data_IF_038231331476
#
_entry.id   IF_038231331476
#
_cell.length_a   1.000
_cell.length_b   1.000
_cell.length_c   1.000
_cell.angle_alpha   90.00
_cell.angle_beta   90.00
_cell.angle_gamma   90.00
#
_symmetry.space_group_name_H-M   'P 1'
#
loop_
_entity.id
_entity.type
_entity.pdbx_description
1 polymer ?
#
# COMPACT_ATOMS: atom_id res chain seq x y z
N UNK A 1 0.47 -8.05 -25.87
CA UNK A 1 1.88 -8.22 -25.69
C UNK A 1 1.54 -7.75 -23.60
N UNK A 2 2.35 -8.85 -22.76
CA UNK A 2 1.90 -8.83 -21.63
C UNK A 2 3.54 -9.01 -21.07
N UNK A 3 3.79 -8.46 -20.30
CA UNK A 3 5.21 -8.85 -19.62
C UNK A 3 4.82 -9.25 -17.91
N UNK A 4 5.76 -10.34 -17.82
CA UNK A 4 5.36 -11.25 -16.21
C UNK A 4 7.21 -10.79 -15.78
N UNK A 5 6.91 -10.61 -14.49
CA UNK A 5 7.83 -10.32 -14.07
C UNK A 5 8.01 -10.76 -12.35
N UNK A 6 9.24 -10.95 -11.89
CA UNK A 6 8.88 -11.43 -10.18
C UNK A 6 9.46 -12.63 -10.22
N UNK A 7 8.71 -13.52 -8.94
CA UNK A 7 8.66 -15.01 -8.11
C UNK A 7 8.18 -15.66 -9.59
N UNK A 8 8.37 -15.47 -10.98
CA UNK A 8 8.00 -16.59 -11.82
C UNK A 8 9.73 -17.49 -12.48
N UNK A 9 8.98 -18.50 -13.07
CA UNK A 9 10.41 -19.13 -13.76
C UNK A 9 11.27 -18.76 -14.47
N UNK A 10 10.61 -18.26 -15.57
CA UNK A 10 10.85 -17.57 -16.98
C UNK A 10 10.54 -15.51 -17.10
N UNK A 11 11.11 -14.58 -16.32
CA UNK A 11 10.48 -13.72 -16.24
C UNK A 11 10.89 -13.28 -17.91
N UNK A 12 10.00 -12.16 -18.81
CA UNK A 12 10.00 -11.65 -20.01
C UNK A 12 8.79 -11.93 -20.15
N UNK A 13 8.66 -10.90 -21.53
CA UNK A 13 7.56 -10.36 -22.46
C UNK A 13 6.91 -11.80 -23.04
N UNK A 14 5.51 -11.65 -23.14
CA UNK A 14 4.57 -12.70 -23.43
C UNK A 14 3.80 -12.10 -24.71
N UNK A 15 4.12 -13.00 -25.68
CA UNK A 15 2.56 -13.10 -26.38
C UNK A 15 1.60 -13.95 -26.48
N UNK A 16 0.25 -13.43 -25.84
CA UNK A 16 -0.88 -13.95 -25.68
C UNK A 16 -1.94 -13.41 -25.79
N UNK A 17 -3.07 -14.04 -26.28
CA UNK A 17 -4.38 -13.70 -26.78
C UNK A 17 -5.15 -12.80 -25.68
N UNK A 18 -5.71 -11.66 -25.38
CA UNK A 18 -6.35 -10.53 -24.50
C UNK A 18 -7.59 -11.65 -23.87
N UNK A 19 -8.06 -12.46 -24.55
CA UNK A 19 -8.85 -13.58 -24.14
C UNK A 19 -8.28 -14.42 -22.56
N UNK A 20 -7.36 -14.70 -22.85
CA UNK A 20 -6.49 -14.86 -21.98
C UNK A 20 -6.52 -14.26 -20.19
N UNK A 21 -6.25 -15.41 -19.31
CA UNK A 21 -6.77 -14.69 -17.74
C UNK A 21 -4.75 -14.44 -17.42
N UNK A 22 -4.54 -13.95 -16.45
CA UNK A 22 -2.40 -14.00 -15.60
C UNK A 22 -2.48 -15.21 -15.20
N UNK A 23 -3.61 -15.94 -15.33
CA UNK A 23 -3.03 -17.66 -14.86
C UNK A 23 -2.22 -18.35 -16.04
N UNK A 24 -2.50 -17.61 -17.49
CA UNK A 24 -2.17 -18.39 -18.28
C UNK A 24 -0.84 -17.66 -18.85
N UNK A 25 -0.69 -16.51 -18.15
CA UNK A 25 0.67 -16.38 -18.08
C UNK A 25 1.33 -16.23 -17.22
N UNK A 26 1.04 -16.68 -16.19
CA UNK A 26 2.07 -17.19 -15.09
C UNK A 26 2.22 -18.33 -15.43
N UNK A 27 1.66 -19.59 -15.79
CA UNK A 27 1.97 -20.49 -16.67
C UNK A 27 2.65 -20.79 -18.12
N UNK A 28 2.70 -19.95 -18.94
CA UNK A 28 3.34 -19.69 -19.62
C UNK A 28 4.83 -19.02 -19.23
N UNK A 29 4.69 -18.36 -18.39
CA UNK A 29 6.23 -17.63 -17.24
C UNK A 29 6.88 -18.80 -16.72
N UNK A 30 6.26 -20.25 -16.71
CA UNK A 30 6.82 -21.49 -16.27
C UNK A 30 5.96 -21.68 -14.89
N UNK A 31 5.22 -20.56 -14.37
CA UNK A 31 4.44 -21.12 -13.38
C UNK A 31 5.13 -20.26 -12.30
N UNK A 32 4.56 -20.80 -10.86
CA UNK A 32 5.14 -19.85 -9.79
C UNK A 32 6.75 -20.52 -9.06
N UNK A 33 7.05 -19.41 -8.57
CA UNK A 33 8.14 -20.59 -8.17
C UNK A 33 8.35 -20.61 -6.58
N UNK A 34 9.06 -21.31 -5.57
CA UNK A 34 8.79 -21.91 -4.43
C UNK A 34 8.85 -19.93 -3.83
N UNK A 35 9.53 -19.16 -3.97
CA UNK A 35 9.36 -17.60 -3.75
C UNK A 35 8.54 -16.91 -3.89
N UNK A 36 7.32 -17.52 -4.67
CA UNK A 36 6.35 -16.67 -4.74
C UNK A 36 5.52 -16.94 -3.43
N UNK A 37 5.22 -15.57 -3.75
CA UNK A 37 4.09 -15.43 -1.90
C UNK A 37 2.26 -15.52 -2.63
N UNK A 38 1.67 -16.73 -2.36
CA UNK A 38 0.45 -17.24 -2.95
C UNK A 38 -0.48 -15.84 -1.92
N UNK A 39 -0.34 -15.07 -0.82
CA UNK A 39 -0.68 -14.61 -0.20
C UNK A 39 -1.35 -13.12 -0.80
N UNK A 40 0.16 -12.57 -2.29
CA UNK A 40 -0.07 -11.54 -2.42
C UNK A 40 -0.35 -11.87 -4.45
N UNK A 41 -0.39 -13.12 -4.59
CA UNK A 41 -0.47 -12.60 -6.21
C UNK A 41 -1.39 -11.88 -6.77
N UNK A 42 -1.04 -11.53 -8.07
CA UNK A 42 -2.19 -10.75 -8.58
C UNK A 42 -2.96 -11.32 -9.55
N UNK A 43 -4.70 -10.71 -9.10
CA UNK A 43 -5.77 -11.40 -9.71
C UNK A 43 -5.47 -12.40 -10.79
N UNK A 44 -5.42 -13.70 -10.68
CA UNK A 44 -5.05 -14.84 -11.29
C UNK A 44 -6.27 -14.84 -12.47
N UNK A 45 -7.51 -14.49 -11.86
CA UNK A 45 -8.99 -14.37 -12.56
C UNK A 45 -9.01 -13.51 -13.78
N UNK A 46 -8.21 -12.13 -13.38
CA UNK A 46 -8.63 -11.34 -14.33
C UNK A 46 -7.93 -11.42 -16.01
N UNK A 47 -8.37 -10.91 -16.49
CA UNK A 47 -7.98 -10.28 -18.56
C UNK A 47 -7.34 -9.66 -18.53
N UNK A 48 -6.30 -11.00 -19.18
CA UNK A 48 -5.17 -9.88 -19.87
C UNK A 48 -5.23 -8.90 -20.62
N UNK A 49 -5.21 -7.71 -20.65
CA UNK A 49 -5.08 -6.46 -21.18
C UNK A 49 -3.44 -6.01 -21.78
N UNK A 50 -3.74 -5.66 -23.51
CA UNK A 50 -2.36 -5.33 -24.15
C UNK A 50 -1.34 -4.21 -23.27
N UNK A 51 -0.03 -4.28 -23.05
CA UNK A 51 0.86 -3.56 -22.54
C UNK A 51 0.42 -4.12 -21.06
N UNK A 52 -0.04 -4.81 -20.68
CA UNK A 52 0.10 -5.15 -19.02
C UNK A 52 1.20 -5.50 -18.63
N UNK A 53 1.44 -5.25 -17.25
CA UNK A 53 2.27 -5.93 -16.44
C UNK A 53 1.85 -6.83 -15.59
N UNK A 54 2.25 -8.10 -15.55
CA UNK A 54 2.31 -8.90 -14.44
C UNK A 54 3.57 -9.22 -13.43
N UNK A 55 3.36 -8.66 -12.23
CA UNK A 55 4.12 -8.89 -11.15
C UNK A 55 4.02 -9.81 -10.13
N UNK A 56 4.53 -10.65 -10.07
CA UNK A 56 4.40 -11.43 -9.01
C UNK A 56 5.18 -10.98 -8.01
N UNK A 57 4.70 -11.19 -6.56
CA UNK A 57 5.40 -10.56 -5.24
C UNK A 57 6.36 -11.46 -5.14
N UNK A 58 7.24 -11.31 -4.41
CA UNK A 58 8.58 -12.83 -4.03
C UNK A 58 7.69 -12.30 -2.21
N UNK A 59 8.02 -13.81 -1.23
CA UNK A 59 7.42 -14.23 -0.08
C UNK A 59 8.56 -13.17 0.55
N UNK A 60 7.40 -12.52 1.88
CA UNK A 60 8.21 -11.53 2.54
C UNK A 60 8.08 -9.92 1.72
N UNK A 61 8.03 -10.19 0.42
CA UNK A 61 7.87 -8.83 -0.02
C UNK A 61 6.68 -8.24 -0.50
N UNK A 62 5.71 -8.98 0.07
CA UNK A 62 4.34 -8.32 0.21
C UNK A 62 4.37 -6.83 0.35
N UNK A 63 4.70 -6.18 -0.48
CA UNK A 63 3.96 -4.75 0.31
C UNK A 63 2.54 -4.91 0.02
N UNK A 64 1.62 -5.68 0.93
CA UNK A 64 0.42 -5.82 0.82
C UNK A 64 0.31 -4.43 2.28
N UNK A 65 0.39 -3.21 1.39
CA UNK A 65 0.47 -2.06 1.96
C UNK A 65 -0.94 -2.04 2.71
N UNK A 66 -0.70 -2.17 4.18
CA UNK A 66 -2.23 -2.48 4.83
C UNK A 66 -2.97 -1.23 4.31
N UNK A 67 -3.96 -0.84 3.62
CA UNK A 67 -4.79 0.08 3.52
C UNK A 67 -5.74 0.07 4.94
N UNK A 68 -4.72 -0.32 6.12
CA UNK A 68 -5.35 -0.12 7.28
C UNK A 68 -4.56 1.36 7.39
N UNK A 69 -5.94 2.01 8.08
CA UNK A 69 -5.65 3.46 8.74
C UNK A 69 -3.87 3.57 9.42
N UNK A 70 -3.60 4.34 9.25
CA UNK A 70 -2.28 4.44 9.81
C UNK A 70 -2.30 4.94 11.35
N UNK A 71 -2.20 3.86 12.04
CA UNK A 71 -2.02 4.76 13.78
C UNK A 71 -1.07 6.33 13.81
N UNK A 72 -1.79 7.35 14.43
CA UNK A 72 -1.41 8.57 14.39
C UNK A 72 -0.15 8.23 16.14
N UNK A 73 -0.42 7.32 16.77
CA UNK A 73 0.19 7.54 18.30
C UNK A 73 1.40 6.16 17.85
N UNK A 74 1.12 5.53 16.41
CA UNK A 74 2.58 4.28 16.34
C UNK A 74 3.25 4.58 15.34
N UNK A 75 2.54 6.02 14.28
CA UNK A 75 3.19 6.23 13.08
C UNK A 75 4.58 6.88 13.38
N UNK A 76 5.47 6.76 12.48
CA UNK A 76 6.57 7.92 12.70
C UNK A 76 6.70 8.80 11.91
N UNK A 77 7.89 10.09 11.74
CA UNK A 77 7.70 11.19 11.20
C UNK A 77 7.42 11.16 9.85
N UNK A 78 8.50 10.10 8.76
CA UNK A 78 8.68 9.50 7.82
C UNK A 78 6.89 9.30 7.52
N UNK A 79 6.27 8.26 8.27
CA UNK A 79 4.78 7.73 7.77
C UNK A 79 3.73 8.60 7.88
N UNK A 80 3.75 9.96 8.72
CA UNK A 80 2.93 10.86 8.65
C UNK A 80 3.02 11.74 7.49
N UNK A 81 4.12 11.83 6.84
CA UNK A 81 4.49 12.54 5.82
C UNK A 81 4.00 11.69 4.46
N UNK A 82 3.42 10.42 4.59
CA UNK A 82 3.43 9.86 3.08
C UNK A 82 1.94 10.42 3.25
N UNK A 83 1.13 10.65 4.47
CA UNK A 83 -0.02 11.01 4.15
C UNK A 83 -0.88 12.42 3.61
N UNK A 84 -1.81 12.02 2.68
CA UNK A 84 -2.25 13.36 1.62
C UNK A 84 -2.68 14.85 2.94
N UNK A 85 -1.99 15.45 3.02
CA UNK A 85 -2.76 16.64 3.62
C UNK A 85 -1.75 17.00 4.68
N UNK A 86 -0.75 15.82 4.97
CA UNK A 86 -0.36 16.07 6.38
C UNK A 86 1.20 16.48 6.25
N UNK A 87 1.54 18.34 6.72
CA UNK A 87 3.17 18.91 6.57
C UNK A 87 3.90 18.57 7.84
N UNK A 88 5.20 19.13 7.34
CA UNK A 88 6.18 18.41 8.58
C UNK A 88 5.99 19.10 9.79
N UNK A 89 5.82 20.21 9.71
CA UNK A 89 5.24 21.12 10.81
C UNK A 89 3.90 20.52 11.59
N UNK A 90 3.09 20.18 10.95
CA UNK A 90 1.91 19.00 12.02
C UNK A 90 2.68 17.76 12.15
N UNK A 91 3.19 17.12 11.31
CA UNK A 91 4.10 15.75 11.87
C UNK A 91 4.86 15.79 12.80
N UNK A 92 5.73 17.13 12.90
CA UNK A 92 6.56 17.16 14.43
C UNK A 92 5.80 17.53 15.72
N UNK A 93 4.76 18.40 15.47
CA UNK A 93 3.86 18.78 16.58
C UNK A 93 3.34 17.39 17.11
N UNK A 94 2.52 16.47 16.29
CA UNK A 94 2.04 14.69 16.79
C UNK A 94 2.98 14.52 17.45
N UNK A 95 4.28 13.98 17.35
CA UNK A 95 5.21 13.48 17.70
C UNK A 95 5.42 14.48 18.90
N UNK A 96 5.72 16.07 19.17
CA UNK A 96 5.59 16.35 20.10
C UNK A 96 4.36 16.07 21.55
N UNK A 97 3.15 16.47 20.54
CA UNK A 97 2.13 15.90 21.39
C UNK A 97 2.09 14.45 22.35
N UNK A 98 2.59 13.67 21.49
CA UNK A 98 2.70 12.16 21.62
C UNK A 98 3.35 12.20 23.36
N UNK A 99 4.24 12.91 22.73
CA UNK A 99 5.57 12.75 23.88
C UNK A 99 5.45 13.30 25.29
N UNK A 100 4.29 14.52 25.04
CA UNK A 100 3.58 15.54 26.36
C UNK A 100 2.62 15.12 27.01
N UNK A 101 1.84 14.28 26.04
CA UNK A 101 0.75 13.72 26.72
C UNK A 101 0.31 12.22 26.62
N UNK A 102 1.04 11.44 25.96
CA UNK A 102 1.15 10.30 26.46
C UNK A 102 0.27 9.61 24.82
N UNK A 103 -0.30 10.33 23.82
CA UNK A 103 -0.43 9.94 22.89
C UNK A 103 -2.16 10.77 22.29
N UNK A 104 -3.08 10.66 21.42
CA UNK A 104 -4.09 10.77 20.97
C UNK A 104 -4.87 9.98 21.60
N UNK A 105 -6.20 9.98 22.59
CA UNK A 105 -7.40 9.54 22.97
C UNK A 105 -8.42 9.10 21.72
N UNK A 106 -8.29 10.81 20.75
CA UNK A 106 -9.45 10.57 19.75
C UNK A 106 -8.90 11.02 18.37
N UNK A 107 -9.02 10.85 16.85
CA UNK A 107 -8.76 11.88 16.30
C UNK A 107 -9.83 13.13 16.62
N UNK A 108 -10.35 13.57 16.89
CA UNK A 108 -11.20 14.91 17.57
C UNK A 108 -10.13 15.81 17.89
N UNK A 109 -8.96 15.14 18.59
CA UNK A 109 -8.27 15.97 18.99
C UNK A 109 -6.98 16.93 18.48
N UNK A 110 -6.66 15.69 17.31
CA UNK A 110 -6.29 16.67 16.36
C UNK A 110 -6.27 17.90 15.99
N UNK A 111 -7.69 17.84 15.31
CA UNK A 111 -8.27 18.96 15.09
C UNK A 111 -8.28 20.25 16.37
N UNK A 112 -8.40 19.87 17.57
CA UNK A 112 -8.63 20.95 18.56
C UNK A 112 -7.20 21.22 19.12
N UNK A 113 -5.96 20.23 19.12
CA UNK A 113 -4.94 20.49 20.03
C UNK A 113 -4.24 21.57 18.61
N UNK A 114 -4.28 21.14 17.37
CA UNK A 114 -3.33 21.51 16.26
C UNK A 114 -3.69 22.40 15.43
N UNK A 115 -4.97 22.68 15.61
CA UNK A 115 -5.66 23.94 14.93
C UNK A 115 -6.43 23.64 13.45
N UNK A 116 -6.45 21.96 13.32
CA UNK A 116 -6.47 22.25 11.63
C UNK A 116 -7.78 22.43 11.38
N UNK A 117 -7.53 22.60 9.48
CA UNK A 117 -8.70 23.13 9.01
C UNK A 117 -9.74 21.84 8.74
N UNK A 118 -11.12 22.24 8.40
CA UNK A 118 -11.68 20.90 8.74
C UNK A 118 -11.68 20.17 7.40
N UNK A 119 -10.93 20.87 6.15
CA UNK A 119 -10.73 20.30 5.19
C UNK A 119 -9.60 19.49 4.93
N UNK A 120 -8.33 19.79 5.59
CA UNK A 120 -7.35 18.63 6.19
C UNK A 120 -7.36 17.88 7.15
N UNK A 121 -8.56 18.38 7.89
CA UNK A 121 -8.67 17.36 8.69
C UNK A 121 -9.51 16.18 8.40
N UNK A 122 -10.53 16.20 7.84
CA UNK A 122 -11.05 15.21 6.75
C UNK A 122 -10.49 14.39 6.04
N UNK A 123 -9.40 15.09 5.28
CA UNK A 123 -8.84 13.75 4.78
C UNK A 123 -7.43 13.22 5.57
N UNK A 124 -7.16 13.90 6.43
CA UNK A 124 -6.02 12.77 7.39
C UNK A 124 -7.12 11.91 7.59
N UNK A 125 -8.35 11.80 8.70
CA UNK A 125 -8.97 11.23 9.02
C UNK A 125 -9.55 10.13 8.14
N UNK A 126 -9.48 9.79 6.84
CA UNK A 126 -9.62 8.85 6.14
C UNK A 126 -8.57 8.13 6.29
N UNK A 127 -7.27 8.14 6.66
CA UNK A 127 -6.14 7.46 6.38
C UNK A 127 -5.45 7.36 7.62
N UNK A 128 -6.03 7.94 8.29
CA UNK A 128 -5.71 7.90 10.24
C UNK A 128 -6.62 6.90 11.15
N UNK A 129 -5.88 6.69 12.10
CA UNK A 129 -6.71 6.11 13.13
C UNK A 129 -5.68 6.10 14.62
N UNK A 130 -7.10 5.89 15.38
CA UNK A 130 -6.51 5.56 16.90
C UNK A 130 -6.69 4.25 17.40
N UNK A 131 -5.85 3.85 18.54
CA UNK A 131 -6.23 2.39 19.16
C UNK A 131 -7.14 2.53 19.81
#
# INVERSE_FOLDING_TARGET
MVYVSGAVRNPGLYTLAASLRVTDAIVAAGGLTEAADPGCLPNLAAHLKDSSQIVVPLAGHCARAKKGKLDINLATREQLLLVPGMDGALADAIIKYRNDFGGFAALTELKSAMGLDAVTYKQLSKTLTVP
#
